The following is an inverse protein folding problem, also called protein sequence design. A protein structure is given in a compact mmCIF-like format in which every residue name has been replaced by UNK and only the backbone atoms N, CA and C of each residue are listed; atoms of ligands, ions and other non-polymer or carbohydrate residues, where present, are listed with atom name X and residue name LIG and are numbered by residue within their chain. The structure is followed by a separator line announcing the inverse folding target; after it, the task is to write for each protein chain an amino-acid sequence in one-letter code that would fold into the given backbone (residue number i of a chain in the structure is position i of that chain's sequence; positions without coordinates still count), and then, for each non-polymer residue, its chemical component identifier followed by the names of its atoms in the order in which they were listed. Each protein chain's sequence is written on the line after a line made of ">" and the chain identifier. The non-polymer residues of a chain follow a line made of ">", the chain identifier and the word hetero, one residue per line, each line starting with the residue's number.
data_IF_419210971640
#
_entry.id   IF_419210971640
#
_cell.length_a   1.000
_cell.length_b   1.000
_cell.length_c   1.000
_cell.angle_alpha   90.00
_cell.angle_beta   90.00
_cell.angle_gamma   90.00
#
_symmetry.space_group_name_H-M   'P 1'
#
loop_
_entity.id
_entity.type
_entity.pdbx_description
1 polymer ?
#
# COMPACT_ATOMS: atom_id res chain seq x y z
N UNK A 1 -7.86 -9.65 17.98
CA UNK A 1 -7.21 -9.28 17.08
C UNK A 1 -6.83 -7.34 17.36
N UNK A 2 -5.66 -7.43 17.64
CA UNK A 2 -5.04 -5.86 17.82
C UNK A 2 -5.56 -5.57 16.28
N UNK A 3 -6.07 -4.30 16.08
CA UNK A 3 -6.41 -3.48 15.17
C UNK A 3 -4.82 -2.91 15.35
N UNK A 4 -4.03 -2.63 13.74
CA UNK A 4 -2.77 -1.89 13.67
C UNK A 4 -2.81 -0.72 14.30
N UNK A 5 -1.54 -0.25 15.27
CA UNK A 5 -1.81 0.75 16.29
C UNK A 5 -2.19 2.51 15.39
N UNK A 6 -2.28 2.34 14.12
CA UNK A 6 -3.05 3.87 13.74
C UNK A 6 -4.29 3.44 13.08
N UNK A 7 -5.10 2.22 13.60
CA UNK A 7 -7.07 2.12 12.81
C UNK A 7 -6.54 2.27 11.40
N UNK A 8 -5.82 2.64 10.87
CA UNK A 8 -5.78 2.25 9.01
C UNK A 8 -5.00 0.74 8.73
N UNK A 9 -6.10 0.44 7.71
CA UNK A 9 -5.93 -0.92 7.19
C UNK A 9 -5.79 -0.46 5.69
N UNK A 10 -4.94 -1.64 5.10
CA UNK A 10 -4.41 -1.53 3.88
C UNK A 10 -4.70 -2.70 2.80
N UNK A 11 -5.52 -2.78 1.61
CA UNK A 11 -5.93 -3.79 1.52
C UNK A 11 -5.75 -3.67 -0.13
N UNK A 12 -5.73 -4.85 -0.92
CA UNK A 12 -5.70 -5.33 -2.39
C UNK A 12 -7.62 -5.71 -2.51
N UNK A 13 -8.22 -5.09 -3.87
CA UNK A 13 -9.46 -5.87 -3.75
C UNK A 13 -8.93 -7.56 -3.97
N UNK A 14 -8.24 -7.85 -4.30
CA UNK A 14 -8.02 -9.73 -4.56
C UNK A 14 -6.54 -9.98 -4.36
N UNK A 15 -6.22 -11.15 -3.96
CA UNK A 15 -5.00 -11.70 -3.77
C UNK A 15 -4.18 -12.33 -4.95
N UNK A 16 -4.87 -12.00 -5.96
CA UNK A 16 -4.28 -12.66 -7.36
C UNK A 16 -4.52 -11.72 -8.27
N UNK A 17 -3.41 -11.17 -9.20
CA UNK A 17 -3.51 -10.41 -10.44
C UNK A 17 -2.75 -10.80 -11.45
N UNK A 18 -2.92 -10.85 -12.73
CA UNK A 18 -2.27 -11.04 -13.84
C UNK A 18 -1.46 -9.71 -14.38
N UNK A 19 -0.49 -9.94 -14.81
CA UNK A 19 0.37 -8.73 -14.81
C UNK A 19 0.44 -7.68 -15.74
N UNK A 20 -0.82 -7.75 -16.54
CA UNK A 20 -1.51 -6.40 -17.41
C UNK A 20 -2.88 -5.64 -16.69
N UNK A 21 -2.97 -6.27 -15.19
CA UNK A 21 -4.76 -5.80 -14.40
C UNK A 21 -3.64 -4.66 -13.55
N UNK A 22 -4.85 -4.20 -12.94
CA UNK A 22 -4.13 -2.66 -11.77
C UNK A 22 -4.84 -3.57 -10.55
N UNK A 23 -3.58 -3.15 -9.43
CA UNK A 23 -3.94 -3.22 -8.55
C UNK A 23 -5.30 -2.43 -7.74
N UNK A 24 -6.23 -2.69 -7.31
CA UNK A 24 -6.91 -1.77 -6.89
C UNK A 24 -6.42 -1.53 -4.84
N UNK A 25 -5.83 -0.77 -5.04
CA UNK A 25 -5.37 -0.57 -3.12
C UNK A 25 -6.61 -0.10 -2.56
N UNK A 26 -7.20 -0.11 -1.75
CA UNK A 26 -7.83 0.26 -0.73
C UNK A 26 -7.17 0.65 0.87
N UNK A 27 -7.69 1.69 1.21
CA UNK A 27 -6.84 2.21 2.04
C UNK A 27 -8.51 2.97 3.05
N UNK A 28 -8.56 2.34 4.37
CA UNK A 28 -9.50 2.37 5.32
C UNK A 28 -8.70 2.96 6.46
N UNK A 29 -9.34 4.31 6.87
CA UNK A 29 -8.67 4.68 8.07
C UNK A 29 -10.51 4.60 8.96
N UNK A 30 -10.10 2.87 10.14
CA UNK A 30 -10.94 2.88 11.38
C UNK A 30 -11.04 3.82 12.14
N UNK A 31 -10.40 4.75 12.10
CA UNK A 31 -10.73 5.74 13.72
C UNK A 31 -11.66 6.61 13.08
N UNK A 32 -11.86 7.55 14.20
CA UNK A 32 -12.56 8.71 14.58
C UNK A 32 -11.80 10.17 14.24
N UNK A 33 -10.42 9.67 14.04
CA UNK A 33 -9.77 11.12 13.13
C UNK A 33 -8.92 10.95 12.00
N UNK A 34 -9.06 11.85 11.63
CA UNK A 34 -8.24 12.17 10.25
C UNK A 34 -6.90 11.62 10.25
N UNK A 35 -5.97 11.02 8.95
CA UNK A 35 -4.61 10.66 9.06
C UNK A 35 -4.33 11.54 7.75
N UNK A 36 -2.41 11.87 7.82
CA UNK A 36 -2.10 11.54 6.60
C UNK A 36 -1.68 10.73 5.91
N UNK A 37 -1.41 10.30 4.37
CA UNK A 37 -0.33 9.59 3.76
C UNK A 37 -0.34 9.93 2.80
N UNK A 38 1.33 9.37 2.27
CA UNK A 38 1.97 10.29 1.29
C UNK A 38 2.04 8.69 0.23
N UNK A 39 1.96 8.53 -0.87
CA UNK A 39 1.88 7.71 -1.77
C UNK A 39 3.58 7.61 -2.49
N UNK A 40 3.94 8.76 -2.05
CA UNK A 40 5.21 8.84 -3.17
C UNK A 40 6.14 7.81 -2.97
N UNK A 41 5.82 7.41 -0.85
CA UNK A 41 6.63 6.41 -0.39
C UNK A 41 6.15 5.14 -0.57
N UNK A 42 5.56 4.94 -1.02
CA UNK A 42 4.56 3.63 -1.71
C UNK A 42 5.92 2.62 -2.09
N UNK A 43 6.26 1.67 -1.62
CA UNK A 43 6.83 0.59 -2.25
C UNK A 43 6.13 -0.45 -2.46
N UNK A 44 6.46 -1.93 -3.32
CA UNK A 44 6.09 -3.04 -3.80
C UNK A 44 7.43 -3.78 -3.16
N UNK A 45 6.98 -4.34 -2.18
CA UNK A 45 8.23 -5.73 -1.77
C UNK A 45 7.63 -6.57 -2.35
N UNK A 46 8.62 -7.55 -2.82
CA UNK A 46 8.71 -8.94 -3.40
C UNK A 46 8.97 -10.35 -3.06
N UNK A 47 8.99 -10.64 -2.82
CA UNK A 47 9.19 -12.00 -2.14
C UNK A 47 10.11 -13.00 -2.36
N UNK A 48 11.77 -12.89 -2.40
CA UNK A 48 12.69 -13.51 -2.67
C UNK A 48 13.62 -14.54 -2.30
N UNK A 49 13.39 -15.98 -2.08
CA UNK A 49 14.20 -16.68 -1.12
C UNK A 49 13.67 -16.80 0.40
N UNK A 50 12.49 -16.96 1.06
CA UNK A 50 12.02 -16.26 2.33
C UNK A 50 12.48 -14.43 2.67
N UNK A 51 12.97 -13.82 1.68
CA UNK A 51 12.88 -12.36 2.15
C UNK A 51 12.21 -11.53 1.35
N UNK A 52 11.55 -10.31 1.95
CA UNK A 52 11.02 -9.08 1.04
C UNK A 52 12.18 -8.30 1.03
N UNK A 53 12.07 -7.91 -0.35
CA UNK A 53 12.73 -7.06 -1.18
C UNK A 53 12.31 -5.94 -1.90
N UNK A 54 12.97 -5.11 -2.13
CA UNK A 54 12.26 -3.51 -2.93
C UNK A 54 12.16 -3.88 -4.38
N UNK A 55 11.02 -4.20 -4.81
CA UNK A 55 10.61 -4.16 -6.33
C UNK A 55 11.60 -2.88 -6.88
N UNK A 56 12.47 -2.92 -7.94
CA UNK A 56 13.09 -2.04 -8.51
C UNK A 56 12.39 -1.17 -9.89
N UNK A 57 10.93 -1.34 -10.11
CA UNK A 57 9.78 -0.84 -11.72
C UNK A 57 8.67 -0.54 -10.75
N UNK A 58 8.29 0.45 -10.26
CA UNK A 58 7.43 1.14 -9.94
C UNK A 58 7.01 2.22 -10.77
N UNK A 59 5.59 2.34 -10.99
CA UNK A 59 4.90 3.90 -11.46
C UNK A 59 4.98 4.90 -10.44
N UNK A 60 5.30 6.43 -11.26
CA UNK A 60 6.07 7.63 -10.11
C UNK A 60 4.80 7.48 -9.86
N UNK A 61 4.78 7.07 -8.31
CA UNK A 61 3.61 8.11 -7.38
C UNK A 61 4.52 9.16 -7.03
N UNK A 62 4.37 10.66 -7.53
CA UNK A 62 4.75 11.86 -6.93
C UNK A 62 3.64 12.69 -8.03
N UNK A 63 2.87 13.87 -7.77
CA UNK A 63 4.08 15.15 -6.75
C UNK A 63 3.77 14.77 -5.17
N UNK A 64 4.61 15.20 -4.67
CA UNK A 64 5.18 15.13 -2.89
C UNK A 64 4.22 15.17 -1.84
N UNK A 65 2.90 15.30 -2.23
CA UNK A 65 1.89 16.25 -1.46
C UNK A 65 1.24 14.82 -0.60
N UNK A 66 1.46 15.14 0.84
CA UNK A 66 0.70 14.35 1.56
C UNK A 66 -0.79 14.84 1.31
N UNK A 67 -1.43 13.82 1.00
CA UNK A 67 -2.81 13.63 1.11
C UNK A 67 -3.59 13.25 2.34
N UNK A 68 -4.93 13.77 2.61
CA UNK A 68 -5.88 13.37 4.15
C UNK A 68 -6.85 12.64 4.01
N UNK A 69 -6.95 11.55 5.00
CA UNK A 69 -8.29 10.71 4.79
C UNK A 69 -8.87 10.66 6.45
N UNK A 70 -9.93 11.46 6.06
CA UNK A 70 -10.76 11.38 7.50
C UNK A 70 -10.82 10.14 7.94
N UNK A 71 -11.45 9.94 9.29
CA UNK A 71 -12.09 9.25 10.31
C UNK A 71 -13.08 8.58 9.49
N UNK A 72 -12.87 7.39 9.48
CA UNK A 72 -14.10 6.27 9.21
C UNK A 72 -14.60 6.27 7.45
N UNK A 73 -13.61 7.13 6.69
CA UNK A 73 -13.37 6.86 5.33
C UNK A 73 -12.52 5.70 4.77
N UNK A 74 -12.85 5.36 3.16
CA UNK A 74 -12.03 4.39 2.02
C UNK A 74 -12.02 5.45 1.33
N UNK A 75 -10.83 5.16 0.59
CA UNK A 75 -10.19 5.99 -0.58
C UNK A 75 -9.53 4.47 -0.94
N UNK A 76 -9.82 4.53 -2.57
CA UNK A 76 -9.08 3.78 -3.43
C UNK A 76 -8.50 4.32 -4.74
N UNK A 77 -7.00 3.64 -4.46
CA UNK A 77 -5.94 4.23 -5.72
C UNK A 77 -5.22 2.60 -6.81
N UNK A 78 -5.38 3.03 -7.60
CA UNK A 78 -4.97 2.00 -8.69
C UNK A 78 -3.43 2.29 -9.16
N UNK A 79 -2.55 0.88 -8.86
CA UNK A 79 -1.53 0.79 -9.21
C UNK A 79 -1.03 0.29 -10.68
N UNK A 80 -0.79 0.58 -11.19
CA UNK A 80 -0.14 -0.34 -12.44
C UNK A 80 1.37 -0.74 -12.02
N UNK A 81 1.05 -2.64 -12.31
CA UNK A 81 2.02 -3.13 -12.25
C UNK A 81 2.97 -2.74 -13.41
N UNK A 82 4.52 -3.16 -13.62
CA UNK A 82 5.19 -2.66 -14.56
C UNK A 82 5.28 -4.12 -15.22
N UNK A 83 4.95 -4.18 -16.58
CA UNK A 83 5.27 -5.62 -17.52
C UNK A 83 6.56 -6.61 -17.55
N UNK A 84 7.72 -6.03 -16.85
CA UNK A 84 9.05 -6.37 -16.08
C UNK A 84 9.01 -6.95 -14.67
N UNK A 85 7.77 -6.98 -14.49
CA UNK A 85 7.51 -7.38 -13.22
C UNK A 85 7.38 -8.92 -13.03
N UNK A 86 8.39 -9.81 -12.51
CA UNK A 86 8.46 -10.91 -12.75
C UNK A 86 7.10 -11.71 -11.93
N UNK A 87 6.45 -12.64 -12.16
CA UNK A 87 5.54 -13.82 -11.21
C UNK A 87 6.38 -14.05 -9.68
N UNK A 88 5.25 -14.08 -9.06
CA UNK A 88 5.67 -14.67 -7.77
C UNK A 88 4.76 -13.12 -6.77
N UNK A 89 5.40 -13.68 -5.19
CA UNK A 89 4.56 -13.12 -4.29
C UNK A 89 4.83 -11.35 -3.99
N UNK A 90 4.20 -10.73 -3.96
CA UNK A 90 4.22 -9.19 -3.36
C UNK A 90 3.43 -8.32 -2.15
N UNK A 91 4.03 -7.25 -1.73
CA UNK A 91 2.86 -6.71 -0.78
C UNK A 91 3.34 -5.17 -0.86
N UNK A 92 2.64 -4.03 -0.85
CA UNK A 92 2.31 -2.97 -0.63
C UNK A 92 2.92 -2.07 0.70
N UNK A 93 3.73 -1.48 0.45
CA UNK A 93 4.28 -0.53 1.65
C UNK A 93 4.21 0.32 1.91
N UNK A 94 3.59 1.47 2.54
CA UNK A 94 4.23 2.69 2.79
C UNK A 94 3.67 3.54 4.25
N UNK A 95 3.51 3.95 4.64
CA UNK A 95 3.45 4.84 5.79
C UNK A 95 2.32 6.17 6.09
N UNK A 96 2.13 5.81 6.91
CA UNK A 96 0.90 6.99 7.78
C UNK A 96 1.37 7.74 8.82
N UNK A 97 0.99 9.47 8.55
CA UNK A 97 1.24 10.17 9.35
C UNK A 97 0.23 10.80 10.04
N UNK A 98 0.29 10.58 11.45
CA UNK A 98 -0.71 10.73 12.51
C UNK A 98 -0.37 12.46 12.66
N UNK A 99 -1.41 13.23 12.31
CA UNK A 99 -1.64 14.70 12.37
C UNK A 99 -1.26 15.21 13.61
N UNK A 100 -1.54 14.52 14.93
CA UNK A 100 -1.16 15.08 16.42
C UNK A 100 0.45 14.51 16.34
N UNK A 101 1.12 14.15 15.61
CA UNK A 101 2.67 13.46 15.89
C UNK A 101 3.54 13.69 15.22
N UNK A 102 5.17 13.25 14.88
CA UNK A 102 5.62 13.36 14.28
C UNK A 102 5.90 11.99 13.54
N UNK A 103 5.30 10.79 14.41
CA UNK A 103 5.27 9.62 14.11
C UNK A 103 4.82 9.48 12.69
N UNK A 104 5.39 8.12 12.03
CA UNK A 104 5.18 7.39 10.50
C UNK A 104 4.95 5.96 11.43
N UNK A 105 4.38 5.69 10.43
CA UNK A 105 3.93 4.38 10.92
C UNK A 105 4.14 3.35 9.62
N UNK A 106 4.53 2.75 9.36
CA UNK A 106 4.55 1.64 7.92
C UNK A 106 3.47 0.68 8.67
N UNK A 107 2.71 0.92 7.17
CA UNK A 107 1.37 -0.53 7.50
C UNK A 107 1.76 -0.93 5.89
N UNK A 108 0.98 -2.12 5.62
CA UNK A 108 0.97 -3.27 4.25
C UNK A 108 0.07 -3.76 3.87
N UNK A 109 -0.19 -4.25 2.85
CA UNK A 109 -1.06 -5.15 2.32
C UNK A 109 -1.09 -5.96 3.20
N UNK A 110 -2.06 -6.85 2.76
CA UNK A 110 -2.13 -8.58 2.88
C UNK A 110 -0.94 -9.05 1.53
N UNK A 111 -0.62 -10.24 1.43
CA UNK A 111 0.05 -10.59 0.34
C UNK A 111 -0.69 -11.15 -0.96
N UNK A 112 -0.11 -10.64 -2.07
CA UNK A 112 -0.38 -10.86 -3.15
C UNK A 112 0.04 -12.03 -4.53
N UNK A 113 -0.47 -12.34 -5.02
CA UNK A 113 0.21 -13.26 -6.21
C UNK A 113 -0.14 -12.05 -7.27
N UNK A 114 1.22 -12.42 -8.43
CA UNK A 114 1.16 -11.85 -9.64
C UNK A 114 1.44 -13.19 -10.58
N UNK A 115 0.84 -13.08 -11.23
CA UNK A 115 0.76 -14.45 -12.20
C UNK A 115 1.20 -13.80 -13.55
N UNK A 116 1.73 -14.72 -14.74
CA UNK A 116 1.58 -14.83 -15.70
C UNK A 116 0.59 -14.17 -16.85
#
# INVERSE_FOLDING_TARGET
>A
MEAPASGVTFNTETNAYVRTETVNLSITNNTTHEVGYNLCFLRIDRHVEGTWQASQNFPDFCEGDTLRLEGGTNVEHNLSMAETMPAGEYRVVTYIENPLGSDRQQVETAVFSLKD
#
